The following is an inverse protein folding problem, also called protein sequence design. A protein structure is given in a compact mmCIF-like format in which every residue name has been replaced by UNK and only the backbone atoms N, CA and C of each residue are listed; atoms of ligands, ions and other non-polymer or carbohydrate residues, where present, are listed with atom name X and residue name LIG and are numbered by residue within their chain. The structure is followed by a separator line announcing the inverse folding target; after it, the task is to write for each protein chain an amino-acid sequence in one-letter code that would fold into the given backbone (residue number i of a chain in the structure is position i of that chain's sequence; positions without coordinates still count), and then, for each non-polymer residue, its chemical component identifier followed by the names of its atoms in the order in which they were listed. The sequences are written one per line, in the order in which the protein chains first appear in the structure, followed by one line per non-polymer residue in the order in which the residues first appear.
data_IF_537975257627
#
_entry.id   IF_537975257627
#
_cell.length_a   1.000
_cell.length_b   1.000
_cell.length_c   1.000
_cell.angle_alpha   90.00
_cell.angle_beta   90.00
_cell.angle_gamma   90.00
#
_symmetry.space_group_name_H-M   'P 1'
#
loop_
_entity.id
_entity.type
_entity.pdbx_description
1 polymer ?
#
# COMPACT_ATOMS: atom_id res chain seq x y z
N UNK A 1 4.17 30.48 14.80
CA UNK A 1 3.71 30.73 14.07
C UNK A 1 4.50 29.38 13.34
N UNK A 2 3.86 28.09 13.13
CA UNK A 2 4.70 26.98 12.92
C UNK A 2 4.13 26.59 11.07
N UNK A 3 3.86 27.89 10.48
CA UNK A 3 4.05 27.32 9.16
C UNK A 3 5.11 26.52 8.20
N UNK A 4 4.95 25.44 8.46
CA UNK A 4 5.78 23.91 7.98
C UNK A 4 5.07 23.26 8.45
N UNK A 5 3.46 23.15 8.19
CA UNK A 5 2.71 21.37 7.76
C UNK A 5 3.51 21.66 6.18
N UNK A 6 3.74 20.69 6.41
CA UNK A 6 4.50 20.02 5.29
C UNK A 6 3.55 20.12 4.48
N UNK A 7 3.67 20.82 3.23
CA UNK A 7 2.89 20.75 1.82
C UNK A 7 2.29 19.02 2.03
N UNK A 8 0.75 18.79 1.96
CA UNK A 8 0.49 17.93 1.42
C UNK A 8 0.41 17.36 0.18
N UNK A 9 0.96 15.90 0.19
CA UNK A 9 1.68 15.16 -0.97
C UNK A 9 0.29 15.13 -2.00
N UNK A 10 1.05 15.90 -3.11
CA UNK A 10 -0.25 15.68 -4.45
C UNK A 10 -0.48 14.32 -4.69
N UNK A 11 -1.70 14.11 -5.35
CA UNK A 11 -2.30 12.69 -6.26
C UNK A 11 -1.17 11.88 -6.67
N UNK A 12 -0.54 12.83 -7.52
CA UNK A 12 0.88 12.05 -8.38
C UNK A 12 2.08 11.62 -7.37
N UNK A 13 1.97 12.44 -5.83
CA UNK A 13 2.97 11.87 -5.08
C UNK A 13 2.81 10.13 -4.26
N UNK A 14 1.48 10.67 -3.94
CA UNK A 14 0.91 9.29 -3.53
C UNK A 14 0.85 7.92 -4.28
N UNK A 15 0.44 7.91 -5.71
CA UNK A 15 0.38 7.37 -6.60
C UNK A 15 1.74 6.65 -6.93
N UNK A 16 3.18 7.14 -7.10
CA UNK A 16 4.35 7.01 -6.93
C UNK A 16 4.60 6.40 -5.82
N UNK A 17 4.00 6.95 -4.77
CA UNK A 17 4.40 6.44 -3.57
C UNK A 17 4.08 4.72 -3.14
N UNK A 18 2.95 4.68 -3.42
CA UNK A 18 2.03 3.26 -3.67
C UNK A 18 2.93 1.90 -4.76
N UNK A 19 3.18 2.37 -5.84
CA UNK A 19 4.33 2.03 -6.61
C UNK A 19 5.76 1.32 -5.46
N UNK A 20 5.96 2.58 -5.56
CA UNK A 20 7.42 2.57 -4.59
C UNK A 20 7.25 1.15 -3.27
N UNK A 21 6.04 1.17 -2.69
CA UNK A 21 5.81 0.62 -1.92
C UNK A 21 5.73 -0.81 -2.10
N UNK A 22 4.63 -1.22 -3.11
CA UNK A 22 4.47 -2.35 -3.74
C UNK A 22 6.15 -3.03 -3.82
N UNK A 23 6.55 -2.15 -4.83
CA UNK A 23 8.08 -2.36 -5.68
C UNK A 23 9.18 -3.07 -3.91
N UNK A 24 9.02 -2.56 -3.32
CA UNK A 24 9.96 -3.05 -2.25
C UNK A 24 9.70 -4.24 -0.90
N UNK A 25 7.90 -4.18 -1.26
CA UNK A 25 7.64 -5.14 -0.67
C UNK A 25 7.83 -6.87 -1.19
N UNK A 26 7.47 -6.75 -2.88
CA UNK A 26 7.60 -7.96 -3.56
C UNK A 26 9.87 -7.80 -3.82
N UNK A 27 10.32 -6.89 -3.09
CA UNK A 27 11.59 -7.27 -3.03
C UNK A 27 12.25 -7.59 -1.90
N UNK A 28 11.55 -7.64 -0.53
CA UNK A 28 11.94 -7.57 0.98
C UNK A 28 10.93 -8.80 1.44
N UNK A 29 10.05 -9.09 0.44
CA UNK A 29 9.81 -10.38 1.31
C UNK A 29 9.49 -11.72 0.79
N UNK A 30 9.57 -12.95 1.00
CA UNK A 30 9.76 -14.34 0.55
C UNK A 30 9.08 -14.15 -0.94
N UNK A 31 9.55 -14.22 -2.44
CA UNK A 31 8.85 -14.54 -3.28
C UNK A 31 7.44 -15.85 -3.25
N UNK A 32 8.03 -16.87 -2.29
CA UNK A 32 7.56 -17.80 -2.02
C UNK A 32 5.65 -17.51 -2.21
N UNK A 33 5.42 -16.11 -1.34
CA UNK A 33 4.39 -15.81 -0.74
C UNK A 33 3.16 -15.12 -2.01
N UNK A 34 3.64 -15.31 -3.37
CA UNK A 34 3.11 -14.64 -4.41
C UNK A 34 3.23 -15.81 -5.65
N UNK A 35 3.33 -16.86 -5.60
CA UNK A 35 3.32 -18.03 -5.87
C UNK A 35 2.57 -19.27 -5.79
N UNK A 36 1.43 -18.89 -6.57
CA UNK A 36 -0.01 -19.76 -6.44
C UNK A 36 -0.11 -21.22 -6.57
N UNK A 37 1.28 -21.73 -6.19
CA UNK A 37 1.52 -23.08 -6.77
C UNK A 37 2.50 -23.77 -5.24
N UNK A 38 2.53 -22.68 -4.24
CA UNK A 38 3.37 -22.66 -3.07
C UNK A 38 2.63 -22.72 -2.23
N UNK A 39 2.56 -23.11 -1.14
CA UNK A 39 2.39 -23.58 -0.16
C UNK A 39 1.81 -22.20 1.21
N UNK A 40 3.11 -21.83 0.84
CA UNK A 40 3.14 -20.32 1.59
C UNK A 40 2.33 -19.38 0.88
N UNK A 41 1.80 -19.92 -0.70
CA UNK A 41 1.21 -18.90 -1.45
C UNK A 41 0.29 -17.31 -0.24
N UNK A 42 -0.04 -16.71 -0.59
CA UNK A 42 -0.86 -15.61 0.15
C UNK A 42 -1.39 -14.26 -0.68
N UNK A 43 -2.98 -15.13 -0.97
CA UNK A 43 -3.82 -14.27 -1.66
C UNK A 43 -3.92 -13.03 -0.74
N UNK A 44 -4.09 -12.70 0.33
CA UNK A 44 -4.35 -11.69 0.92
C UNK A 44 -2.86 -10.61 0.35
N UNK A 45 -1.50 -10.98 0.66
CA UNK A 45 -0.56 -10.20 0.00
C UNK A 45 -0.94 -9.78 -1.46
N UNK A 46 -0.94 -11.30 -2.09
CA UNK A 46 -0.97 -11.05 -3.26
C UNK A 46 -2.01 -9.53 -4.17
N UNK A 47 -3.31 -9.64 -3.57
CA UNK A 47 -4.32 -8.45 -3.63
C UNK A 47 -3.75 -7.38 -2.86
N UNK A 48 -3.20 -7.35 -2.22
CA UNK A 48 -2.52 -5.72 -1.66
C UNK A 48 -1.61 -5.37 -2.68
N UNK A 49 -0.43 -6.01 -3.01
CA UNK A 49 0.60 -5.52 -4.04
C UNK A 49 -0.19 -5.53 -5.11
N UNK A 50 -0.83 -6.42 -5.74
CA UNK A 50 -2.00 -5.45 -7.30
C UNK A 50 -2.39 -4.11 -7.14
N UNK A 51 -2.89 -3.98 -5.99
CA UNK A 51 -3.98 -2.47 -5.35
C UNK A 51 -3.06 -1.43 -5.99
N UNK A 52 -1.65 -1.99 -5.02
CA UNK A 52 -0.84 -0.63 -5.02
C UNK A 52 -0.24 -0.17 -6.40
N UNK A 53 0.18 -1.82 -7.51
CA UNK A 53 0.28 -1.34 -8.55
C UNK A 53 -0.54 -0.94 -9.69
N UNK A 54 -1.72 -1.32 -9.92
CA UNK A 54 -2.46 -0.64 -10.06
C UNK A 54 -3.36 0.56 -9.76
N UNK A 55 -2.91 1.02 -8.64
CA UNK A 55 -3.32 2.41 -7.83
C UNK A 55 -2.96 3.86 -8.95
N UNK A 56 -3.94 4.78 -8.96
CA UNK A 56 -3.98 5.20 -10.12
C UNK A 56 -4.63 6.99 -9.78
N UNK A 57 -4.55 8.04 -10.16
CA UNK A 57 -4.94 9.10 -9.79
C UNK A 57 -6.70 8.97 -9.62
N UNK A 58 -7.38 7.96 -10.45
CA UNK A 58 -8.77 8.35 -10.62
C UNK A 58 -9.65 7.30 -9.25
N UNK A 59 -8.56 6.61 -8.59
CA UNK A 59 -9.12 5.90 -7.40
C UNK A 59 -9.17 7.17 -5.86
N UNK A 60 -8.95 8.39 -6.27
CA UNK A 60 -8.97 9.47 -5.81
C UNK A 60 -10.46 9.92 -5.41
N UNK A 61 -10.89 9.76 -6.96
CA UNK A 61 -11.97 10.96 -7.31
C UNK A 61 -13.47 10.03 -6.24
N UNK A 62 -12.94 9.26 -5.40
CA UNK A 62 -14.68 8.12 -4.96
C UNK A 62 -14.98 9.28 -3.83
N UNK A 63 -16.19 9.61 -3.65
CA UNK A 63 -16.63 10.48 -2.66
C UNK A 63 -16.75 10.03 -1.55
N UNK A 64 -16.18 8.56 -1.14
CA UNK A 64 -16.07 8.04 0.47
C UNK A 64 -15.05 8.29 0.85
N UNK A 65 -13.75 8.97 0.61
CA UNK A 65 -12.77 9.69 1.23
C UNK A 65 -12.69 10.68 1.34
N UNK A 66 -12.56 10.84 2.48
CA UNK A 66 -12.37 12.61 2.81
C UNK A 66 -10.86 13.62 2.36
N UNK A 67 -10.59 12.76 1.48
CA UNK A 67 -9.29 12.91 0.31
C UNK A 67 -8.19 12.31 0.40
N UNK A 68 -7.16 12.32 -0.92
CA UNK A 68 -6.19 11.76 -1.16
C UNK A 68 -5.53 10.81 0.15
N UNK A 69 -5.15 11.39 0.73
CA UNK A 69 -4.66 11.01 1.86
C UNK A 69 -5.10 9.54 3.00
N UNK A 70 -6.56 10.02 3.09
CA UNK A 70 -7.52 9.18 3.49
C UNK A 70 -7.59 7.84 2.36
N UNK A 71 -7.64 8.05 1.04
CA UNK A 71 -8.08 6.90 0.28
C UNK A 71 -7.11 6.07 0.13
N UNK A 72 -5.64 6.33 0.12
CA UNK A 72 -3.95 5.80 0.54
C UNK A 72 -4.31 4.40 1.80
N UNK A 73 -4.78 5.36 3.14
CA UNK A 73 -4.90 4.87 4.56
C UNK A 73 -5.87 3.90 4.79
N UNK A 74 -7.16 4.20 4.07
CA UNK A 74 -7.92 3.09 3.56
C UNK A 74 -8.50 1.83 2.68
N UNK A 75 -7.72 2.17 1.59
CA UNK A 75 -7.90 1.32 0.71
C UNK A 75 -6.58 0.28 0.51
N UNK A 76 -5.18 0.85 1.04
CA UNK A 76 -4.07 0.19 0.81
C UNK A 76 -3.07 0.03 2.40
N UNK A 77 -2.91 1.17 3.34
CA UNK A 77 -2.54 1.04 4.36
C UNK A 77 -2.71 0.06 5.71
N UNK A 78 -3.93 0.47 5.48
CA UNK A 78 -4.79 -0.22 6.72
C UNK A 78 -4.91 -1.92 6.62
N UNK A 79 -4.96 -2.46 5.35
CA UNK A 79 -5.01 -3.48 4.81
C UNK A 79 -3.37 -4.11 4.91
N UNK A 80 -2.52 -3.63 4.47
CA UNK A 80 -1.40 -4.13 4.54
C UNK A 80 -0.81 -4.17 6.30
N UNK A 81 -1.13 -3.44 6.96
CA UNK A 81 -0.94 -3.33 8.87
C UNK A 81 -1.56 -4.58 9.02
N UNK A 82 -2.68 -4.52 8.88
CA UNK A 82 -3.61 -5.47 9.33
C UNK A 82 -3.03 -6.92 9.23
N UNK A 83 -2.76 -7.25 7.73
CA UNK A 83 -1.94 -8.61 7.29
C UNK A 83 -0.66 -9.07 7.78
N UNK A 84 0.28 -7.71 8.17
CA UNK A 84 1.75 -8.16 8.62
C UNK A 84 1.72 -7.97 10.32
N UNK A 85 0.35 -7.56 11.17
CA UNK A 85 -0.21 -8.02 12.37
C UNK A 85 -0.30 -8.85 12.53
N UNK A 86 -1.25 -9.45 11.41
CA UNK A 86 -1.81 -10.83 11.60
C UNK A 86 -0.74 -11.71 11.76
N UNK A 87 0.15 -11.84 11.05
CA UNK A 87 1.28 -12.38 10.01
C UNK A 87 2.88 -12.44 11.24
N UNK A 88 3.02 -11.25 11.98
CA UNK A 88 3.70 -11.05 12.95
C UNK A 88 4.80 -10.46 12.15
N UNK A 89 4.97 -9.92 11.01
CA UNK A 89 5.59 -8.95 10.26
C UNK A 89 5.81 -7.94 10.42
N UNK A 90 7.14 -7.78 10.72
CA UNK A 90 8.03 -6.18 11.23
C UNK A 90 8.51 -5.83 9.88
N UNK A 91 7.97 -4.90 8.94
CA UNK A 91 8.33 -3.84 8.04
C UNK A 91 9.29 -3.11 8.37
N UNK A 92 10.94 -3.99 8.65
CA UNK A 92 12.34 -3.19 8.68
C UNK A 92 12.27 -1.85 7.46
N UNK A 93 12.34 -1.01 7.88
CA UNK A 93 12.95 0.43 6.98
C UNK A 93 14.51 0.27 6.95
#
# INVERSE_FOLDING_TARGET
MLDTLKDDPTVDQLVDGCKKMAAILRAALPATWLDIHHADYDPTFEDIIERMEEFSADDFNDPHYEGPGDAVDCMILTELYDWADTRRIWLRA
#
